data_IF_794585401802
#
_entry.id   IF_794585401802
#
_cell.length_a   1.000
_cell.length_b   1.000
_cell.length_c   1.000
_cell.angle_alpha   90.00
_cell.angle_beta   90.00
_cell.angle_gamma   90.00
#
_symmetry.space_group_name_H-M   'P 1'
#
loop_
_entity.id
_entity.type
_entity.pdbx_description
1 polymer ?
#
# COMPACT_ATOMS: atom_id res chain seq x y z
N UNK A 1 -5.49 -5.98 8.57
CA UNK A 1 -4.64 -7.87 7.46
C UNK A 1 -4.10 -6.97 6.53
N UNK A 2 -2.51 -7.19 6.05
CA UNK A 2 -1.83 -6.80 5.42
C UNK A 2 -1.34 -7.89 4.46
N UNK A 3 -1.05 -7.23 3.03
CA UNK A 3 -0.07 -8.39 2.02
C UNK A 3 1.20 -7.40 1.49
N UNK A 4 2.02 -8.47 1.56
CA UNK A 4 3.63 -7.63 1.57
C UNK A 4 3.65 -8.48 0.02
N UNK A 5 4.18 -7.29 -0.91
CA UNK A 5 4.88 -8.21 -2.63
C UNK A 5 6.06 -7.74 -2.60
N UNK A 6 6.84 -8.37 -2.77
CA UNK A 6 8.45 -8.05 -3.40
C UNK A 6 8.54 -8.25 -5.34
N UNK A 7 8.00 -7.64 -6.29
CA UNK A 7 7.70 -7.76 -7.41
C UNK A 7 9.01 -7.62 -8.38
N UNK A 8 8.93 -6.32 -8.26
CA UNK A 8 9.78 -5.14 -9.39
C UNK A 8 9.76 -5.25 -10.89
N UNK A 9 8.47 -5.89 -11.28
CA UNK A 9 8.20 -6.27 -12.52
C UNK A 9 7.79 -4.96 -13.51
N UNK A 10 7.55 -3.63 -13.02
CA UNK A 10 7.14 -2.52 -13.89
C UNK A 10 8.35 -1.13 -13.85
N UNK A 11 8.90 -1.28 -12.58
CA UNK A 11 10.18 -0.42 -12.65
C UNK A 11 11.07 -0.97 -12.36
N UNK A 12 12.28 -0.49 -12.54
CA UNK A 12 13.52 -1.13 -12.18
C UNK A 12 14.19 -0.60 -11.51
N UNK A 13 13.59 -0.75 -10.15
CA UNK A 13 13.92 -0.32 -8.70
C UNK A 13 13.57 -1.05 -7.55
N UNK A 14 14.57 -1.54 -6.88
CA UNK A 14 14.13 -2.61 -5.28
C UNK A 14 13.38 -1.95 -4.58
N UNK A 15 11.68 -2.41 -4.41
CA UNK A 15 10.77 -1.83 -3.45
C UNK A 15 9.52 -3.04 -2.85
N UNK A 16 9.00 -2.53 -2.18
CA UNK A 16 8.12 -3.60 -1.50
C UNK A 16 6.53 -2.65 -1.71
N UNK A 17 5.84 -3.78 -1.44
CA UNK A 17 4.12 -2.98 -1.70
C UNK A 17 3.76 -3.43 -0.40
N UNK A 18 3.24 -2.83 0.38
CA UNK A 18 2.50 -2.82 1.81
C UNK A 18 1.21 -2.81 1.47
N UNK A 19 0.36 -3.35 1.22
CA UNK A 19 -1.11 -3.22 0.92
C UNK A 19 -1.76 -3.50 2.20
N UNK A 20 -3.08 -2.93 2.79
CA UNK A 20 -3.98 -2.53 3.72
C UNK A 20 -5.09 -3.04 3.16
N UNK A 21 -5.56 -5.00 3.66
CA UNK A 21 -6.60 -5.18 3.00
C UNK A 21 -7.79 -5.50 4.40
N UNK A 22 -8.95 -4.95 3.70
CA UNK A 22 -10.47 -4.71 4.43
C UNK A 22 -10.67 -6.33 4.24
N UNK A 23 -10.54 -6.70 3.12
CA UNK A 23 -11.55 -8.12 3.11
C UNK A 23 -10.25 -9.13 2.32
N UNK A 24 -10.65 -10.48 2.77
CA UNK A 24 -9.04 -11.26 2.54
C UNK A 24 -8.88 -11.52 1.07
N UNK A 25 -9.80 -11.25 0.07
CA UNK A 25 -9.51 -11.25 -1.49
C UNK A 25 -9.80 -9.98 -2.41
N UNK A 26 -8.92 -8.62 -1.18
CA UNK A 26 -8.57 -7.49 -1.58
C UNK A 26 -7.30 -7.37 -2.23
N UNK A 27 -6.21 -7.97 -2.49
CA UNK A 27 -5.45 -9.00 -3.63
C UNK A 27 -5.67 -10.24 -4.30
N UNK A 28 -6.75 -9.92 -5.07
CA UNK A 28 -7.21 -10.79 -5.56
C UNK A 28 -6.62 -10.54 -7.37
N UNK A 29 -7.16 -11.08 -8.13
CA UNK A 29 -6.56 -10.62 -9.23
C UNK A 29 -8.05 -10.28 -10.36
N UNK A 30 -8.93 -10.79 -9.63
CA UNK A 30 -10.40 -10.97 -10.22
C UNK A 30 -10.99 -9.42 -10.89
N UNK A 31 -10.54 -8.51 -10.04
CA UNK A 31 -10.85 -6.87 -10.15
C UNK A 31 -9.91 -6.58 -11.25
N UNK A 32 -8.91 -6.81 -11.45
CA UNK A 32 -7.59 -6.52 -12.16
C UNK A 32 -7.96 -7.10 -13.68
N UNK A 33 -8.38 -8.41 -13.90
CA UNK A 33 -8.26 -9.26 -15.08
C UNK A 33 -10.30 -8.78 -15.59
N UNK A 34 -10.45 -8.37 -15.10
CA UNK A 34 -11.96 -8.29 -16.02
C UNK A 34 -12.45 -7.99 -17.53
N UNK A 35 -10.48 -7.32 -18.01
CA UNK A 35 -10.77 -6.84 -19.45
C UNK A 35 -9.65 -7.79 -20.07
N UNK A 36 -8.84 -9.34 -19.42
CA UNK A 36 -8.38 -9.84 -19.67
C UNK A 36 -6.95 -10.22 -19.26
N UNK A 37 -6.48 -10.80 -19.25
CA UNK A 37 -5.00 -11.26 -18.97
C UNK A 37 -3.41 -9.71 -19.33
N UNK A 38 -4.25 -9.67 -20.44
CA UNK A 38 -3.53 -8.44 -21.15
C UNK A 38 -3.62 -7.27 -21.10
N UNK A 39 -4.28 -6.70 -20.52
CA UNK A 39 -4.93 -5.66 -19.97
C UNK A 39 -5.15 -5.60 -18.80
N UNK A 40 -4.93 -3.73 -17.99
CA UNK A 40 -5.17 -3.79 -16.73
C UNK A 40 -5.98 -2.63 -16.72
N UNK A 41 -6.66 -2.24 -16.02
CA UNK A 41 -7.64 -1.10 -16.12
C UNK A 41 -7.32 -0.47 -14.34
N UNK A 42 -6.60 0.67 -14.30
CA UNK A 42 -6.32 1.29 -13.31
C UNK A 42 -7.40 1.45 -12.43
N UNK A 43 -7.88 1.17 -11.09
CA UNK A 43 -8.29 1.92 -10.14
C UNK A 43 -8.48 3.46 -10.07
N UNK A 44 -10.30 4.28 -9.94
CA UNK A 44 -9.69 5.65 -10.27
C UNK A 44 -8.92 6.05 -9.13
N UNK A 45 -8.32 7.21 -9.83
CA UNK A 45 -7.15 7.97 -8.58
C UNK A 45 -7.98 8.73 -7.03
N UNK A 46 -7.63 8.45 -6.18
CA UNK A 46 -8.16 9.06 -5.03
C UNK A 46 -8.04 10.94 -5.06
N UNK A 47 -7.33 10.90 -5.89
CA UNK A 47 -6.89 12.62 -5.72
C UNK A 47 -5.97 13.07 -5.15
N UNK A 48 -5.28 14.72 -5.17
CA UNK A 48 -4.01 15.20 -4.34
C UNK A 48 -4.52 14.81 -2.74
N UNK A 49 -5.79 15.92 -2.87
CA UNK A 49 -6.31 16.01 -1.28
C UNK A 49 -6.08 15.26 -0.37
N UNK A 50 -6.78 13.91 -1.14
CA UNK A 50 -6.76 12.83 -0.35
C UNK A 50 -5.55 12.16 0.12
N UNK A 51 -4.72 11.80 -1.07
CA UNK A 51 -3.06 11.28 -1.03
C UNK A 51 -2.59 12.36 0.62
N UNK A 52 -2.76 13.53 0.18
CA UNK A 52 -2.05 14.39 0.81
C UNK A 52 -2.17 14.01 2.40
N UNK A 53 -3.70 13.97 2.53
CA UNK A 53 -4.22 13.87 3.80
C UNK A 53 -4.00 12.44 4.52
N UNK A 54 -3.40 11.42 4.16
CA UNK A 54 -3.54 10.12 4.19
C UNK A 54 -1.84 9.47 4.30
N UNK A 55 -1.04 10.49 3.65
CA UNK A 55 0.39 10.80 4.19
C UNK A 55 0.99 11.17 5.32
N UNK A 56 -0.03 12.40 5.41
CA UNK A 56 0.34 13.02 7.13
C UNK A 56 -0.20 12.34 7.83
N UNK A 57 -1.36 11.27 7.81
CA UNK A 57 -1.66 10.84 9.28
C UNK A 57 -0.48 9.47 9.32
N UNK A 58 0.16 8.89 8.31
CA UNK A 58 1.24 8.01 8.35
C UNK A 58 2.57 8.83 9.00
N UNK A 59 2.77 9.65 8.79
CA UNK A 59 4.17 9.98 9.25
C UNK A 59 3.90 10.37 10.79
N UNK A 60 2.83 10.85 11.31
CA UNK A 60 2.41 11.06 12.80
C UNK A 60 2.28 10.08 13.00
N UNK A 61 1.70 9.13 12.99
CA UNK A 61 1.82 7.63 13.48
C UNK A 61 2.89 6.51 13.36
N UNK A 62 3.80 6.67 12.48
CA UNK A 62 5.13 6.00 12.40
C UNK A 62 6.13 6.80 13.68
N UNK A 63 6.08 7.96 13.84
CA UNK A 63 7.02 8.70 14.28
C UNK A 63 6.37 8.62 15.72
N UNK A 64 5.33 8.53 16.26
CA UNK A 64 4.22 7.52 17.24
C UNK A 64 5.32 6.47 18.04
N UNK A 65 5.11 5.63 16.31
CA UNK A 65 5.94 3.96 17.14
C UNK A 65 7.22 4.01 17.20
N UNK A 66 7.79 4.79 16.82
CA UNK A 66 9.38 5.07 16.57
C UNK A 66 9.88 5.52 18.04
N UNK A 67 9.05 6.67 18.39
CA UNK A 67 8.87 7.26 20.28
C UNK A 67 9.15 5.87 21.30
N UNK A 68 7.65 5.13 20.87
CA UNK A 68 7.46 3.82 21.81
C UNK A 68 8.13 2.66 21.50
N UNK A 69 8.68 2.29 20.34
CA UNK A 69 9.64 1.38 20.35
C UNK A 69 11.18 1.97 20.88
N UNK A 70 11.66 3.08 20.76
CA UNK A 70 12.56 3.34 21.36
C UNK A 70 12.68 3.70 23.03
N UNK A 71 11.68 3.77 23.72
CA UNK A 71 11.01 3.94 25.32
C UNK A 71 11.16 2.50 25.85
N UNK A 72 11.02 1.35 24.90
CA UNK A 72 11.29 0.01 25.09
C UNK A 72 12.24 -0.53 25.26
N UNK A 73 13.37 -0.02 24.50
CA UNK A 73 15.12 -0.42 24.46
C UNK A 73 15.61 0.19 25.68
N UNK A 74 15.10 1.01 26.58
CA UNK A 74 15.93 1.42 27.58
C UNK A 74 15.39 0.75 28.75
#
# INVERSE_FOLDING_TARGET
>A
RVAFFYTGIHVAHAHAHVVPMVHQHDVTSVRYLEDGIEAFTLPPSPGEAALLQTAGRMEVRLAQDDQAGDSLRN
#
